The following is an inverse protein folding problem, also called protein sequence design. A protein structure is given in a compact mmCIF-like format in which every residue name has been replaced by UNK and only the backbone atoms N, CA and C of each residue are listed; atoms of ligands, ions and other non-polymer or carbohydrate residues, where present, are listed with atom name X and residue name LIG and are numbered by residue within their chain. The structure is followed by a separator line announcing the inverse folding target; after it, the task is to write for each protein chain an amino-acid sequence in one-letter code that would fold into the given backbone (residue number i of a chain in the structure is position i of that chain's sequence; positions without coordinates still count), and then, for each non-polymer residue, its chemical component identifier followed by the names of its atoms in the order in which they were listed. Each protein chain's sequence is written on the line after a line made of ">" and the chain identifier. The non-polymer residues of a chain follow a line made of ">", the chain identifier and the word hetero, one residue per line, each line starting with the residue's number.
data_IF_820157708812
#
_entry.id   IF_820157708812
#
_cell.length_a   1.000
_cell.length_b   1.000
_cell.length_c   1.000
_cell.angle_alpha   90.00
_cell.angle_beta   90.00
_cell.angle_gamma   90.00
#
_symmetry.space_group_name_H-M   'P 1'
#
loop_
_entity.id
_entity.type
_entity.pdbx_description
1 polymer ?
#
# COMPACT_ATOMS: atom_id res chain seq x y z
N UNK A 1 -38.63 -22.08 17.85
CA UNK A 1 -38.22 -21.93 16.83
C UNK A 1 -37.76 -20.28 16.28
N UNK A 2 -36.71 -19.66 16.73
CA UNK A 2 -36.26 -18.44 15.93
C UNK A 2 -35.52 -18.64 15.38
N UNK A 3 -35.71 -18.24 14.05
CA UNK A 3 -34.36 -17.81 12.76
C UNK A 3 -34.47 -16.40 12.78
N UNK A 4 -33.55 -15.48 13.49
CA UNK A 4 -33.21 -13.85 13.14
C UNK A 4 -31.81 -13.91 12.65
N UNK A 5 -31.66 -14.06 11.41
CA UNK A 5 -30.40 -13.53 10.58
C UNK A 5 -30.69 -12.86 9.23
N UNK A 6 -30.60 -11.70 8.54
CA UNK A 6 -29.58 -10.90 8.79
C UNK A 6 -29.74 -9.77 7.91
N UNK A 7 -30.06 -8.46 8.43
CA UNK A 7 -29.94 -7.29 7.19
C UNK A 7 -28.63 -7.52 6.82
N UNK A 8 -28.49 -7.86 5.50
CA UNK A 8 -26.94 -7.34 4.82
C UNK A 8 -26.69 -5.94 4.19
N UNK A 9 -26.30 -5.30 4.49
CA UNK A 9 -25.70 -3.64 4.00
C UNK A 9 -24.68 -4.60 2.87
N UNK A 10 -25.45 -4.61 1.53
CA UNK A 10 -24.24 -5.40 0.60
C UNK A 10 -23.22 -4.37 0.25
N UNK A 11 -22.13 -4.85 0.71
CA UNK A 11 -20.41 -4.28 0.35
C UNK A 11 -20.51 -5.46 -0.23
N UNK A 12 -20.27 -4.76 -1.82
CA UNK A 12 -20.16 -5.82 -2.96
C UNK A 12 -18.66 -6.11 -2.76
N UNK A 13 -18.11 -7.15 -2.69
CA UNK A 13 -16.58 -8.02 -2.77
C UNK A 13 -16.49 -8.70 -3.80
N UNK A 14 -14.66 -7.52 -4.49
CA UNK A 14 -14.58 -8.33 -5.79
C UNK A 14 -13.70 -9.14 -5.51
N UNK A 15 -13.65 -10.61 -6.41
CA UNK A 15 -12.71 -11.76 -6.62
C UNK A 15 -11.25 -11.35 -7.12
N UNK A 16 -10.42 -12.25 -5.92
CA UNK A 16 -9.16 -11.93 -6.48
C UNK A 16 -8.72 -13.18 -6.97
N UNK A 17 -8.27 -13.60 -7.86
CA UNK A 17 -7.87 -14.72 -7.94
C UNK A 17 -6.70 -15.41 -7.77
N UNK A 18 -6.11 -15.97 -7.02
CA UNK A 18 -4.40 -16.48 -6.10
C UNK A 18 -4.59 -18.16 -6.37
N UNK A 19 -3.08 -18.38 -6.23
CA UNK A 19 -2.74 -19.63 -6.37
C UNK A 19 -2.84 -20.23 -4.89
N UNK A 20 -2.74 -21.85 -4.59
CA UNK A 20 -2.86 -22.01 -3.40
C UNK A 20 -1.58 -21.64 -2.42
N UNK A 21 -0.35 -21.45 -3.33
CA UNK A 21 0.36 -21.44 -2.71
C UNK A 21 0.53 -19.73 -1.67
N UNK A 22 -0.05 -18.93 -2.81
CA UNK A 22 0.08 -17.40 -2.32
C UNK A 22 -1.26 -17.60 -1.61
N UNK A 23 -2.28 -18.17 -1.52
CA UNK A 23 -2.77 -18.10 0.09
C UNK A 23 -2.23 -18.88 1.07
N UNK A 24 -1.94 -19.66 1.00
CA UNK A 24 -1.09 -19.75 2.54
C UNK A 24 -0.13 -19.17 2.76
N UNK A 25 1.02 -18.10 2.06
CA UNK A 25 1.36 -17.38 2.52
C UNK A 25 0.93 -15.70 2.69
N UNK A 26 -0.40 -15.50 2.36
CA UNK A 26 -1.54 -14.70 2.97
C UNK A 26 -2.00 -15.06 4.07
N UNK A 27 -1.91 -16.38 4.56
CA UNK A 27 -2.81 -16.70 5.82
C UNK A 27 -1.84 -16.82 6.76
N UNK A 28 -0.89 -16.96 6.72
CA UNK A 28 0.69 -16.85 7.48
C UNK A 28 0.82 -15.40 7.88
N UNK A 29 0.70 -14.71 7.03
CA UNK A 29 1.30 -13.03 7.36
C UNK A 29 -0.07 -12.41 7.75
N UNK A 30 -1.59 -12.63 7.48
CA UNK A 30 -2.59 -12.26 8.78
C UNK A 30 -2.58 -12.22 9.72
N UNK A 31 -2.87 -11.32 10.48
CA UNK A 31 -2.98 -11.46 11.87
C UNK A 31 -4.22 -12.00 12.66
N UNK A 32 -4.41 -12.53 13.59
CA UNK A 32 -5.99 -12.89 14.15
C UNK A 32 -6.98 -12.08 14.37
N UNK A 33 -7.99 -12.19 14.13
CA UNK A 33 -9.55 -11.22 14.12
C UNK A 33 -9.51 -10.59 12.59
N UNK A 34 -8.33 -10.20 11.74
CA UNK A 34 -8.11 -9.57 10.47
C UNK A 34 -8.96 -10.34 9.44
N UNK A 35 -9.27 -9.40 8.14
CA UNK A 35 -9.73 -9.95 7.31
C UNK A 35 -8.61 -9.91 6.51
N UNK A 36 -8.65 -10.61 5.72
CA UNK A 36 -7.88 -10.51 3.99
C UNK A 36 -7.44 -8.89 3.32
N UNK A 37 -8.61 -8.05 3.13
CA UNK A 37 -9.09 -6.74 2.93
C UNK A 37 -7.79 -6.18 3.57
N UNK A 38 -7.98 -6.12 5.36
CA UNK A 38 -6.97 -5.21 6.12
C UNK A 38 -5.79 -5.77 5.77
N UNK A 39 -5.66 -6.78 5.71
CA UNK A 39 -3.81 -7.10 4.84
C UNK A 39 -3.50 -6.74 3.72
N UNK A 40 -4.40 -6.77 2.78
CA UNK A 40 -3.68 -6.04 1.38
C UNK A 40 -3.44 -4.70 1.59
N UNK A 41 -4.34 -3.80 2.30
CA UNK A 41 -4.47 -2.65 2.35
C UNK A 41 -3.07 -2.06 3.54
N UNK A 42 -2.33 -3.38 4.20
CA UNK A 42 -1.48 -3.02 4.83
C UNK A 42 0.31 -3.06 4.04
N UNK A 43 -0.27 -3.85 3.14
CA UNK A 43 0.83 -4.57 2.10
C UNK A 43 0.66 -3.08 0.74
N UNK A 44 -0.14 -2.73 0.57
CA UNK A 44 -0.35 -1.85 -0.33
C UNK A 44 0.62 -0.73 0.36
N UNK A 45 0.01 -0.12 1.57
CA UNK A 45 0.92 1.29 2.54
C UNK A 45 2.39 0.90 2.50
N UNK A 46 2.88 -0.33 2.69
CA UNK A 46 4.38 -0.64 2.91
C UNK A 46 4.82 -0.65 1.46
N UNK A 47 3.96 -1.08 0.46
CA UNK A 47 4.87 -0.87 -1.01
C UNK A 47 5.10 0.37 -1.45
N UNK A 48 3.78 1.05 -1.10
CA UNK A 48 3.81 2.62 -1.26
C UNK A 48 4.82 3.49 -0.60
N UNK A 49 5.24 3.31 0.09
CA UNK A 49 6.54 3.68 1.40
C UNK A 49 7.84 3.13 0.30
N UNK A 50 8.24 1.97 0.21
CA UNK A 50 9.22 1.37 -0.25
C UNK A 50 9.20 2.53 -1.70
N UNK A 51 8.42 2.28 -2.78
CA UNK A 51 8.60 2.91 -3.70
C UNK A 51 8.81 4.54 -3.76
N UNK A 52 8.59 4.89 -2.61
CA UNK A 52 8.71 6.63 -2.21
C UNK A 52 10.27 6.84 -2.40
N UNK A 53 10.58 5.62 -1.27
CA UNK A 53 12.07 5.69 -0.72
C UNK A 53 12.92 5.32 -2.20
N UNK A 54 12.42 4.25 -2.99
CA UNK A 54 13.76 3.93 -3.74
C UNK A 54 13.53 5.05 -5.12
N UNK A 55 12.11 5.86 -4.68
CA UNK A 55 12.52 7.37 -6.20
C UNK A 55 13.26 8.05 -5.94
N UNK A 56 13.32 8.55 -4.16
CA UNK A 56 13.63 9.92 -3.59
C UNK A 56 15.52 8.93 -3.57
N UNK A 57 15.93 7.66 -3.31
CA UNK A 57 17.49 7.17 -3.66
C UNK A 57 17.40 7.66 -5.10
N UNK A 58 16.59 7.01 -6.09
CA UNK A 58 17.06 7.23 -7.25
C UNK A 58 17.50 8.93 -7.79
N UNK A 59 16.53 9.58 -7.12
CA UNK A 59 16.87 11.01 -7.24
C UNK A 59 18.36 11.69 -6.99
N UNK A 60 18.24 11.21 -5.54
CA UNK A 60 19.71 11.60 -4.59
C UNK A 60 21.17 11.06 -5.52
N UNK A 61 21.00 9.73 -6.32
CA UNK A 61 21.93 9.00 -6.81
C UNK A 61 22.39 9.50 -8.04
N UNK A 62 21.23 10.51 -8.80
CA UNK A 62 21.64 10.91 -10.54
C UNK A 62 21.36 12.20 -10.48
N UNK A 63 20.67 12.61 -9.20
CA UNK A 63 20.42 14.43 -9.72
C UNK A 63 21.60 14.92 -9.50
N UNK A 64 21.07 16.29 -10.23
CA UNK A 64 21.84 17.07 -10.21
C UNK A 64 21.36 18.20 -9.46
N UNK A 65 22.12 18.46 -8.01
CA UNK A 65 21.33 19.50 -7.06
C UNK A 65 21.91 20.76 -7.37
N UNK A 66 21.24 22.05 -7.32
CA UNK A 66 21.62 23.21 -7.10
C UNK A 66 21.73 23.34 -5.28
N UNK A 67 22.86 24.31 -4.66
CA UNK A 67 22.69 24.65 -3.66
C UNK A 67 21.71 25.43 -3.55
N UNK A 68 20.98 25.74 -2.49
CA UNK A 68 19.98 27.01 -1.88
C UNK A 68 20.20 28.06 -2.21
N UNK A 69 21.24 28.90 -1.99
CA UNK A 69 21.89 30.15 -2.39
C UNK A 69 21.64 30.27 -4.52
N UNK A 70 22.34 29.26 -4.89
CA UNK A 70 21.92 29.05 -6.69
C UNK A 70 20.71 28.99 -6.74
N UNK A 71 19.80 28.83 -6.24
CA UNK A 71 18.09 28.33 -6.34
C UNK A 71 17.64 29.44 -6.18
N UNK A 72 17.95 30.19 -4.90
CA UNK A 72 17.31 31.60 -4.96
C UNK A 72 17.47 32.54 -5.71
N UNK A 73 18.69 32.43 -6.69
CA UNK A 73 19.01 33.21 -7.22
C UNK A 73 18.52 32.75 -8.93
N UNK A 74 18.05 31.75 -8.87
CA UNK A 74 17.51 31.47 -10.41
C UNK A 74 16.00 31.81 -10.65
N UNK A 75 15.35 32.07 -8.95
CA UNK A 75 13.49 32.40 -8.84
C UNK A 75 13.51 33.86 -8.77
N UNK A 76 14.89 34.62 -9.05
CA UNK A 76 14.58 35.79 -8.70
C UNK A 76 14.34 36.24 -10.78
N UNK A 77 14.92 35.67 -11.45
CA UNK A 77 14.87 35.66 -12.95
C UNK A 77 13.52 35.58 -13.17
#
# INVERSE_FOLDING_TARGET
>A
MCNVYNMSSTQTYKRIPITPATWEKLSILKKPGETFDHLIVDLIEEREKLDIIRHVKKIAEEGEFLSLDEAEEVWKE
#
